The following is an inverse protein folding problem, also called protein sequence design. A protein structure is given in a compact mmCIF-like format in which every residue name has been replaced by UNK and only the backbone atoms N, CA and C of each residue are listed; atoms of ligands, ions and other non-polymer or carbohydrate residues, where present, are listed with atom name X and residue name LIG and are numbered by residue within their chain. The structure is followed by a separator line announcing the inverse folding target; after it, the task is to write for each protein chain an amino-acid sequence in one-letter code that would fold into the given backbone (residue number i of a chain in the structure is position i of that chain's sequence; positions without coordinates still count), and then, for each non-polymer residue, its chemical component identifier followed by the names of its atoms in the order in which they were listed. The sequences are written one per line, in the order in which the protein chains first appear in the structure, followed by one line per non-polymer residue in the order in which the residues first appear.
data_IF_370694139857
#
_entry.id   IF_370694139857
#
_cell.length_a   1.000
_cell.length_b   1.000
_cell.length_c   1.000
_cell.angle_alpha   90.00
_cell.angle_beta   90.00
_cell.angle_gamma   90.00
#
_symmetry.space_group_name_H-M   'P 1'
#
loop_
_entity.id
_entity.type
_entity.pdbx_description
1 polymer ?
#
# COMPACT_ATOMS: atom_id res chain seq x y z
N UNK A 1 -52.67 -48.84 -5.48
CA UNK A 1 -52.67 -47.62 -4.93
C UNK A 1 -51.01 -47.29 -4.96
N UNK A 2 -50.38 -46.71 -5.61
CA UNK A 2 -49.10 -46.28 -5.83
C UNK A 2 -48.42 -45.07 -4.85
N UNK A 3 -47.49 -45.44 -3.85
CA UNK A 3 -46.71 -44.73 -2.71
C UNK A 3 -45.90 -43.48 -3.60
N UNK A 4 -46.14 -42.28 -3.72
CA UNK A 4 -45.52 -41.04 -4.00
C UNK A 4 -44.54 -40.95 -3.28
N UNK A 5 -42.80 -41.76 -3.64
CA UNK A 5 -41.71 -41.42 -2.92
C UNK A 5 -41.68 -39.71 -3.18
N UNK A 6 -41.33 -39.18 -2.06
CA UNK A 6 -41.11 -37.70 -1.83
C UNK A 6 -39.54 -37.96 -2.02
N UNK A 7 -39.25 -37.15 -2.98
CA UNK A 7 -38.13 -36.81 -3.24
C UNK A 7 -37.29 -35.81 -2.43
N UNK A 8 -36.64 -36.17 -1.37
CA UNK A 8 -36.07 -35.37 -0.47
C UNK A 8 -34.36 -35.66 -1.19
N UNK A 9 -34.33 -33.95 -2.20
CA UNK A 9 -32.88 -34.17 -2.94
C UNK A 9 -32.83 -33.02 -1.27
N UNK A 10 -32.07 -33.38 -0.55
CA UNK A 10 -31.39 -33.41 0.27
C UNK A 10 -29.77 -32.65 0.00
N UNK A 11 -30.07 -31.34 -0.39
CA UNK A 11 -29.74 -29.64 -0.71
C UNK A 11 -27.66 -30.18 0.04
N UNK A 12 -27.43 -31.07 -0.24
CA UNK A 12 -25.47 -31.37 0.10
C UNK A 12 -24.68 -30.38 -0.94
N UNK A 13 -25.50 -29.22 -1.21
CA UNK A 13 -24.51 -28.06 -1.05
C UNK A 13 -23.63 -27.62 -0.19
N UNK A 14 -22.86 -27.94 0.94
CA UNK A 14 -21.38 -28.00 0.73
C UNK A 14 -21.13 -27.17 -0.18
N UNK A 15 -21.40 -25.56 -0.66
CA UNK A 15 -20.54 -24.88 -1.20
C UNK A 15 -19.22 -25.01 -0.24
N UNK A 16 -18.02 -25.88 -0.42
CA UNK A 16 -17.15 -25.68 0.12
C UNK A 16 -16.47 -23.74 -0.05
N UNK A 17 -17.30 -23.21 1.12
CA UNK A 17 -17.83 -21.95 1.09
C UNK A 17 -16.32 -21.17 0.34
N UNK A 18 -16.36 -20.50 -1.26
CA UNK A 18 -15.59 -20.29 -1.79
C UNK A 18 -15.32 -19.30 -1.37
N UNK A 19 -14.09 -19.03 -0.48
CA UNK A 19 -13.93 -18.21 0.52
C UNK A 19 -13.77 -16.66 0.30
N UNK A 20 -14.96 -15.93 -0.24
CA UNK A 20 -15.08 -14.63 -0.79
C UNK A 20 -13.88 -13.71 -0.32
N UNK A 21 -13.36 -13.55 0.61
CA UNK A 21 -12.88 -12.97 1.53
C UNK A 21 -11.03 -13.39 1.19
N UNK A 22 -10.72 -14.44 0.66
CA UNK A 22 -9.29 -15.05 0.18
C UNK A 22 -8.56 -13.99 -1.14
N UNK A 23 -7.57 -13.76 -0.65
CA UNK A 23 -6.86 -12.70 -2.10
C UNK A 23 -6.34 -11.53 -0.87
N UNK A 24 -5.86 -10.84 -1.40
CA UNK A 24 -5.20 -9.41 -1.24
C UNK A 24 -5.92 -8.23 -0.97
N UNK A 25 -5.99 -7.86 -0.18
CA UNK A 25 -6.70 -6.61 -0.13
C UNK A 25 -5.99 -5.19 0.32
N UNK A 26 -6.46 -3.77 -0.45
CA UNK A 26 -5.74 -3.08 0.37
C UNK A 26 -5.74 -1.96 -0.11
N UNK A 27 -5.74 -0.68 0.32
CA UNK A 27 -5.74 0.51 0.59
C UNK A 27 -4.88 1.45 0.01
N UNK A 28 -4.88 2.42 -1.30
CA UNK A 28 -3.86 2.89 -1.63
C UNK A 28 -3.80 4.53 -1.50
N UNK A 29 -2.83 5.32 -1.17
CA UNK A 29 -3.01 6.30 -0.58
C UNK A 29 -2.05 7.17 -1.53
N UNK A 30 -2.36 8.49 -1.65
CA UNK A 30 -1.43 9.26 -2.68
C UNK A 30 -0.57 9.72 -1.76
N UNK A 31 0.76 9.84 -2.20
CA UNK A 31 2.26 10.60 -1.47
C UNK A 31 3.01 11.15 -3.13
N UNK A 32 3.22 12.40 -1.97
CA UNK A 32 3.99 13.48 -3.65
C UNK A 32 5.21 13.13 -3.18
N UNK A 33 6.61 13.08 -4.55
CA UNK A 33 7.83 13.07 -4.42
C UNK A 33 8.29 14.17 -4.98
N UNK A 34 9.82 14.29 -4.68
CA UNK A 34 10.80 14.90 -5.47
C UNK A 34 12.08 14.08 -6.32
N UNK A 35 12.02 13.67 -7.60
CA UNK A 35 13.07 13.07 -8.29
C UNK A 35 13.94 13.87 -8.52
N UNK A 36 15.05 14.11 -7.95
CA UNK A 36 16.18 14.49 -8.35
C UNK A 36 17.64 13.75 -8.88
N UNK A 37 18.04 14.22 -10.15
CA UNK A 37 18.66 13.90 -11.56
C UNK A 37 20.04 14.39 -11.17
N UNK A 38 20.95 13.90 -11.06
CA UNK A 38 22.29 14.51 -11.33
C UNK A 38 22.82 14.73 -12.42
N UNK A 39 23.96 15.28 -12.35
CA UNK A 39 24.53 15.99 -13.82
C UNK A 39 25.79 14.33 -13.68
N UNK A 40 25.44 14.30 -15.59
CA UNK A 40 26.50 13.02 -15.83
C UNK A 40 28.14 13.61 -15.39
N UNK A 41 28.91 12.71 -14.53
CA UNK A 41 30.14 13.02 -14.06
C UNK A 41 30.14 13.87 -12.87
N UNK A 42 29.06 13.78 -12.02
CA UNK A 42 28.59 14.56 -10.78
C UNK A 42 29.79 13.79 -9.51
N UNK A 43 30.25 14.49 -8.72
CA UNK A 43 31.14 14.49 -7.83
C UNK A 43 30.65 13.43 -6.40
N UNK A 44 31.10 12.99 -5.78
CA UNK A 44 30.45 12.50 -4.12
C UNK A 44 30.46 13.79 -3.95
N UNK A 45 31.25 14.46 -3.47
CA UNK A 45 31.64 15.77 -2.90
C UNK A 45 30.12 16.61 -3.11
N UNK A 46 29.90 16.85 -4.49
CA UNK A 46 28.29 17.25 -5.09
C UNK A 46 26.95 16.57 -4.45
N UNK A 47 27.34 15.23 -4.68
CA UNK A 47 25.97 14.01 -3.95
C UNK A 47 26.04 14.60 -2.85
N UNK A 48 27.17 14.52 -2.22
CA UNK A 48 27.72 14.60 0.06
C UNK A 48 26.23 16.29 0.19
N UNK A 49 26.67 16.83 -0.55
CA UNK A 49 25.84 18.27 -0.57
C UNK A 49 24.15 18.04 -0.80
N UNK A 50 23.62 17.82 -1.98
CA UNK A 50 22.32 17.37 -2.34
C UNK A 50 22.45 16.88 -1.29
N UNK A 51 22.90 15.60 -0.29
CA UNK A 51 21.85 14.66 0.52
C UNK A 51 21.75 15.54 2.22
N UNK A 52 22.61 16.56 1.81
CA UNK A 52 22.98 17.03 3.34
C UNK A 52 21.73 18.05 3.42
N UNK A 53 21.44 18.79 2.00
CA UNK A 53 20.21 19.81 2.23
C UNK A 53 19.04 18.97 2.39
N UNK A 54 19.12 18.11 1.80
CA UNK A 54 17.60 16.94 2.04
C UNK A 54 17.59 16.56 3.20
N UNK A 55 18.71 16.34 3.90
CA UNK A 55 18.45 15.63 5.45
C UNK A 55 18.70 17.02 6.15
N UNK A 56 18.81 18.28 6.43
CA UNK A 56 18.79 19.47 6.27
C UNK A 56 16.90 19.88 6.06
N UNK A 57 17.05 19.81 4.97
CA UNK A 57 14.90 20.13 5.02
C UNK A 57 13.89 19.31 5.67
N UNK A 58 14.79 18.23 6.24
CA UNK A 58 13.71 16.71 7.03
C UNK A 58 12.01 16.77 6.38
N UNK A 59 11.39 16.59 7.22
CA UNK A 59 9.66 16.45 6.80
C UNK A 59 9.14 15.76 5.49
N UNK A 60 10.24 14.95 5.38
CA UNK A 60 10.11 13.51 4.37
C UNK A 60 10.06 12.43 5.16
N UNK A 61 8.64 11.43 4.46
CA UNK A 61 8.48 10.30 5.17
C UNK A 61 9.67 9.00 4.76
N UNK A 62 10.60 9.14 3.95
CA UNK A 62 11.30 8.53 3.32
C UNK A 62 12.13 8.45 1.96
N UNK A 63 13.03 8.67 2.06
CA UNK A 63 14.03 9.18 0.69
C UNK A 63 15.23 7.72 0.60
N UNK A 64 15.18 7.36 -0.91
CA UNK A 64 15.90 6.43 -1.65
C UNK A 64 17.19 7.06 -2.49
N UNK A 65 18.10 6.07 -2.43
CA UNK A 65 19.37 6.76 -3.32
C UNK A 65 19.07 5.52 -4.25
N UNK A 66 19.13 6.02 -5.94
CA UNK A 66 19.12 4.53 -6.75
C UNK A 66 20.10 5.46 -7.67
N UNK A 67 21.46 4.59 -7.99
CA UNK A 67 22.86 4.82 -8.52
C UNK A 67 22.08 4.83 -10.01
N UNK A 68 21.55 3.98 -10.35
CA UNK A 68 21.32 4.59 -11.86
C UNK A 68 19.70 4.55 -12.66
N UNK A 69 19.59 5.65 -13.18
CA UNK A 69 18.11 5.78 -13.47
C UNK A 69 18.11 5.67 -14.79
N UNK A 70 18.92 6.94 -15.46
CA UNK A 70 18.86 7.79 -16.99
C UNK A 70 19.92 7.81 -16.99
N UNK A 71 20.47 7.26 -18.23
CA UNK A 71 21.79 7.16 -18.48
C UNK A 71 22.86 7.56 -17.67
N UNK A 72 23.02 6.44 -16.47
CA UNK A 72 23.97 6.55 -16.00
C UNK A 72 23.99 6.85 -14.61
N UNK A 73 23.52 8.57 -14.67
CA UNK A 73 23.56 9.27 -13.31
C UNK A 73 22.48 8.95 -12.50
N UNK A 74 22.82 9.40 -11.30
CA UNK A 74 22.27 8.62 -10.07
C UNK A 74 21.17 9.47 -9.51
N UNK A 75 20.22 8.83 -9.15
CA UNK A 75 18.67 9.73 -8.72
C UNK A 75 18.25 9.41 -6.80
N UNK A 76 17.99 11.22 -7.28
CA UNK A 76 17.26 10.56 -5.53
C UNK A 76 15.96 10.89 -5.19
N UNK A 77 15.34 10.15 -4.61
CA UNK A 77 13.78 10.19 -4.83
C UNK A 77 13.68 10.35 -3.37
N UNK A 78 12.57 11.49 -2.63
CA UNK A 78 12.25 11.87 -1.62
C UNK A 78 10.81 11.47 -1.46
N UNK A 79 9.79 10.84 -0.45
CA UNK A 79 8.71 11.27 -0.21
C UNK A 79 7.92 11.84 0.91
N UNK A 80 7.38 12.28 0.45
CA UNK A 80 6.55 13.49 1.16
C UNK A 80 4.95 13.17 1.28
N UNK A 81 3.99 13.36 2.66
CA UNK A 81 2.64 12.94 3.03
C UNK A 81 1.91 14.16 1.88
N UNK A 82 2.93 15.40 2.41
CA UNK A 82 2.33 16.94 1.56
C UNK A 82 2.85 17.27 0.62
N UNK A 83 1.96 17.48 -0.32
CA UNK A 83 2.37 18.16 -1.51
C UNK A 83 3.29 19.28 -1.57
N UNK A 84 3.17 20.26 -0.84
CA UNK A 84 3.93 21.05 -0.43
C UNK A 84 5.33 21.26 -0.16
N UNK A 85 5.45 20.17 0.89
CA UNK A 85 6.77 19.45 0.39
C UNK A 85 7.75 19.36 -0.09
N UNK A 86 6.74 18.54 -1.18
CA UNK A 86 7.82 17.95 -2.41
C UNK A 86 8.25 19.03 -3.37
N UNK A 87 7.43 20.40 -2.87
CA UNK A 87 7.26 21.39 -4.19
C UNK A 87 8.16 22.19 -3.61
N UNK A 88 8.40 22.68 -2.14
CA UNK A 88 9.31 23.19 -1.58
C UNK A 88 10.69 22.78 -1.42
N UNK A 89 11.60 21.27 -1.27
CA UNK A 89 12.15 20.60 -1.84
C UNK A 89 13.06 20.90 -3.15
N UNK A 90 11.94 20.64 -4.38
CA UNK A 90 12.03 21.02 -5.86
C UNK A 90 13.02 22.46 -5.51
N UNK A 91 12.04 23.33 -5.09
CA UNK A 91 12.86 24.85 -5.11
C UNK A 91 13.97 24.95 -4.72
N UNK A 92 14.39 24.24 -3.39
CA UNK A 92 15.63 24.28 -3.12
C UNK A 92 16.75 23.73 -3.27
N UNK A 93 16.29 22.42 -4.27
CA UNK A 93 17.29 21.43 -4.70
C UNK A 93 17.67 22.06 -6.21
N UNK A 94 16.41 22.27 -6.62
CA UNK A 94 16.45 22.69 -8.56
C UNK A 94 17.90 23.57 -8.73
N UNK A 95 18.60 24.40 -8.20
CA UNK A 95 19.63 25.12 -8.52
C UNK A 95 21.15 24.58 -7.93
N UNK A 96 21.14 23.79 -7.09
CA UNK A 96 22.54 23.22 -6.32
C UNK A 96 23.49 22.65 -7.70
N UNK A 97 24.34 22.75 -7.67
CA UNK A 97 25.68 22.12 -7.96
C UNK A 97 25.57 20.78 -7.97
N UNK A 98 25.83 20.06 -9.70
CA UNK A 98 25.55 18.68 -9.50
C UNK A 98 24.08 18.47 -9.70
N UNK A 99 23.38 19.30 -10.03
CA UNK A 99 21.88 18.97 -10.09
C UNK A 99 21.31 18.86 -11.41
N UNK A 100 21.01 18.04 -12.37
CA UNK A 100 20.66 18.34 -13.58
C UNK A 100 18.94 18.67 -13.93
N UNK A 101 18.47 18.22 -13.44
CA UNK A 101 16.59 18.29 -13.00
C UNK A 101 16.36 17.74 -12.16
N UNK A 102 14.99 18.55 -11.54
CA UNK A 102 14.66 18.37 -10.61
C UNK A 102 12.99 17.57 -10.40
N UNK A 103 12.30 16.90 -10.77
CA UNK A 103 10.79 16.25 -10.94
C UNK A 103 9.71 16.20 -9.57
N UNK A 104 8.77 17.30 -9.64
CA UNK A 104 7.54 16.42 -8.70
C UNK A 104 6.60 15.25 -8.99
N UNK A 105 6.62 14.18 -8.34
CA UNK A 105 6.07 13.29 -8.85
C UNK A 105 4.92 13.09 -7.91
N UNK A 106 3.64 12.60 -8.56
CA UNK A 106 2.40 11.61 -7.50
C UNK A 106 2.76 10.34 -7.62
N UNK A 107 2.66 9.67 -6.57
CA UNK A 107 2.92 8.36 -6.85
C UNK A 107 1.77 7.67 -5.76
N UNK A 108 0.89 7.15 -5.84
CA UNK A 108 0.05 5.57 -5.52
C UNK A 108 0.82 4.51 -4.68
N UNK A 109 0.45 4.49 -3.46
CA UNK A 109 1.88 3.77 -2.73
C UNK A 109 0.35 3.12 -1.84
N UNK A 110 0.71 1.60 -1.62
CA UNK A 110 -0.15 1.01 -0.43
C UNK A 110 0.31 1.08 1.15
N UNK A 111 -0.81 2.12 1.62
CA UNK A 111 -0.95 2.31 3.01
C UNK A 111 -1.20 1.50 3.72
N UNK A 112 -1.97 0.12 3.30
CA UNK A 112 -2.44 -1.23 3.63
C UNK A 112 -2.93 -2.06 3.23
N UNK A 113 -2.80 -3.33 3.47
CA UNK A 113 -2.59 -4.72 3.22
C UNK A 113 -3.40 -5.42 4.34
N UNK A 114 -4.51 -6.18 3.61
CA UNK A 114 -5.18 -7.16 4.29
C UNK A 114 -4.76 -8.46 3.52
N UNK A 115 -3.64 -9.43 3.79
CA UNK A 115 -4.01 -10.61 3.09
C UNK A 115 -4.54 -11.62 3.62
N UNK A 116 -5.97 -12.38 2.99
CA UNK A 116 -6.42 -13.32 3.58
C UNK A 116 -6.00 -14.66 2.70
N UNK A 117 -5.19 -15.65 3.92
CA UNK A 117 -4.65 -17.15 3.04
C UNK A 117 -5.76 -17.93 3.75
N UNK A 118 -5.77 -18.93 3.17
CA UNK A 118 -6.54 -20.73 3.09
C UNK A 118 -6.27 -20.95 4.77
N UNK A 119 -7.63 -21.33 5.65
CA UNK A 119 -7.61 -21.98 6.48
C UNK A 119 -7.46 -21.02 7.47
N UNK A 120 -8.26 -20.02 7.26
CA UNK A 120 -8.53 -19.51 8.25
C UNK A 120 -7.20 -17.76 8.85
N UNK A 121 -6.24 -17.69 8.35
CA UNK A 121 -5.39 -17.14 8.53
C UNK A 121 -5.05 -15.60 7.75
N UNK A 122 -4.74 -14.60 8.58
CA UNK A 122 -4.49 -13.29 8.01
C UNK A 122 -3.36 -13.00 8.24
N UNK A 123 -2.71 -11.28 7.04
CA UNK A 123 -1.70 -10.46 7.78
C UNK A 123 -2.33 -9.81 7.42
N UNK A 124 -2.05 -8.54 8.36
CA UNK A 124 -2.52 -7.06 8.02
C UNK A 124 -1.44 -6.38 8.36
N UNK A 125 -1.54 -5.68 7.57
CA UNK A 125 0.16 -4.41 7.03
C UNK A 125 -0.45 -2.98 6.93
N UNK A 126 0.08 -1.91 7.66
CA UNK A 126 0.44 -0.43 7.54
C UNK A 126 1.60 0.06 6.85
N UNK A 127 1.59 1.00 6.27
CA UNK A 127 2.53 1.95 5.68
C UNK A 127 3.79 1.24 5.20
N UNK A 128 3.54 0.19 4.25
CA UNK A 128 4.30 -0.27 3.38
C UNK A 128 5.44 0.09 3.01
N UNK A 129 5.58 1.06 2.82
CA UNK A 129 7.18 1.82 2.37
C UNK A 129 7.86 2.28 3.45
N UNK A 130 7.73 2.20 4.56
CA UNK A 130 8.00 2.85 5.75
C UNK A 130 8.69 2.19 6.92
N UNK A 131 9.51 2.45 7.49
CA UNK A 131 10.42 1.88 8.97
C UNK A 131 9.38 1.30 9.77
N UNK A 132 7.76 2.17 9.85
CA UNK A 132 7.21 1.98 10.71
C UNK A 132 5.49 1.12 10.24
N UNK A 133 6.13 0.24 9.94
CA UNK A 133 5.20 -0.78 9.09
C UNK A 133 4.28 -1.83 10.20
N UNK A 134 3.35 -1.62 11.00
CA UNK A 134 2.80 -2.68 11.60
C UNK A 134 2.83 -4.09 10.71
N UNK A 135 2.88 -4.78 11.35
CA UNK A 135 2.83 -6.43 10.72
C UNK A 135 1.83 -7.00 11.49
N UNK A 136 0.66 -7.18 11.71
CA UNK A 136 -0.08 -8.19 12.25
C UNK A 136 -0.31 -9.38 11.60
N UNK A 137 -0.40 -10.94 12.32
CA UNK A 137 -0.46 -12.32 11.98
C UNK A 137 -1.04 -12.36 13.08
N UNK A 138 -2.52 -13.60 12.49
CA UNK A 138 -3.18 -14.00 13.12
C UNK A 138 -4.35 -14.95 12.55
N UNK A 139 -5.48 -15.41 13.49
CA UNK A 139 -7.07 -16.08 12.86
C UNK A 139 -7.68 -15.13 12.66
N UNK A 140 -8.68 -15.42 11.79
CA UNK A 140 -9.64 -14.97 11.88
C UNK A 140 -11.02 -15.77 12.15
N UNK A 141 -12.29 -14.95 12.47
CA UNK A 141 -13.48 -15.55 12.45
C UNK A 141 -14.29 -15.17 11.33
N UNK A 142 -15.49 -15.65 11.21
CA UNK A 142 -16.28 -15.01 9.87
C UNK A 142 -17.66 -15.00 11.14
N UNK A 143 -18.60 -13.72 11.48
CA UNK A 143 -19.22 -13.57 12.14
C UNK A 143 -20.61 -14.24 11.66
N UNK A 144 -22.16 -14.14 12.28
CA UNK A 144 -22.97 -14.87 11.24
C UNK A 144 -23.44 -13.07 10.96
N UNK A 145 -23.01 -12.17 11.10
CA UNK A 145 -23.61 -11.18 10.42
C UNK A 145 -22.69 -10.34 9.26
N UNK A 146 -21.53 -11.40 9.16
CA UNK A 146 -21.03 -10.81 7.71
C UNK A 146 -19.64 -10.11 8.19
N UNK A 147 -19.37 -9.97 9.35
CA UNK A 147 -18.23 -9.30 10.32
C UNK A 147 -17.22 -10.22 10.19
N UNK A 148 -16.03 -9.88 10.01
CA UNK A 148 -14.74 -10.44 10.39
C UNK A 148 -13.95 -10.01 11.05
N UNK A 149 -14.08 -10.47 12.42
CA UNK A 149 -13.28 -10.82 13.50
C UNK A 149 -11.81 -11.31 13.23
N UNK A 150 -10.53 -9.99 13.79
CA UNK A 150 -9.36 -10.57 13.68
C UNK A 150 -9.02 -10.69 15.09
N UNK A 151 -8.38 -11.59 15.81
CA UNK A 151 -8.26 -12.26 16.98
C UNK A 151 -6.96 -10.73 17.22
N UNK A 152 -7.35 -10.06 17.70
CA UNK A 152 -6.67 -8.28 18.09
C UNK A 152 -7.74 -7.49 18.28
N UNK A 153 -7.35 -6.14 18.32
CA UNK A 153 -8.08 -5.32 18.69
C UNK A 153 -9.02 -4.63 17.28
N UNK A 154 -8.96 -5.48 16.08
CA UNK A 154 -9.26 -4.59 15.18
C UNK A 154 -10.57 -5.67 14.28
N UNK A 155 -11.94 -4.73 13.94
CA UNK A 155 -12.97 -5.18 13.58
C UNK A 155 -12.76 -4.87 11.69
N UNK A 156 -13.38 -5.95 10.88
CA UNK A 156 -13.27 -5.47 9.59
C UNK A 156 -15.06 -6.18 9.20
N UNK A 157 -15.27 -5.34 8.50
CA UNK A 157 -16.74 -5.28 7.70
C UNK A 157 -16.69 -6.00 6.43
N UNK A 158 -17.69 -6.75 6.25
CA UNK A 158 -17.85 -7.12 4.07
C UNK A 158 -19.04 -6.46 4.21
N UNK A 159 -18.76 -5.37 3.20
CA UNK A 159 -20.26 -4.45 2.35
C UNK A 159 -19.91 -4.91 0.68
N UNK A 160 -20.94 -5.41 0.50
CA UNK A 160 -21.21 -6.18 -0.74
C UNK A 160 -19.93 -6.77 -1.56
N UNK A 161 -18.81 -6.23 -1.80
CA UNK A 161 -17.60 -6.90 -2.76
C UNK A 161 -16.51 -6.18 -1.89
N UNK A 162 -16.17 -5.33 -1.24
CA UNK A 162 -15.24 -4.75 -0.65
C UNK A 162 -15.04 -4.85 1.42
N UNK A 163 -14.15 -5.11 1.43
CA UNK A 163 -13.72 -5.02 3.12
C UNK A 163 -13.39 -3.88 3.76
N UNK A 164 -13.97 -3.14 5.08
CA UNK A 164 -14.13 -2.20 5.28
C UNK A 164 -13.48 -2.35 6.71
N UNK A 165 -12.87 -0.87 7.17
CA UNK A 165 -12.02 -1.00 8.59
C UNK A 165 -12.82 -0.27 10.00
N UNK A 166 -13.85 0.18 9.03
CA UNK A 166 -14.66 0.46 9.92
C UNK A 166 -16.39 0.23 9.71
N UNK A 167 -17.41 0.40 10.28
CA UNK A 167 -18.73 -0.26 10.52
C UNK A 167 -19.43 0.24 9.45
N UNK A 168 -19.12 1.71 9.28
CA UNK A 168 -19.85 2.30 8.48
C UNK A 168 -19.53 2.53 7.01
N UNK A 169 -18.11 1.62 6.94
CA UNK A 169 -17.44 1.64 5.81
C UNK A 169 -17.08 2.66 4.98
N UNK A 170 -16.39 3.83 5.44
CA UNK A 170 -15.97 5.16 5.90
C UNK A 170 -14.67 4.68 4.64
N UNK A 171 -13.93 3.58 5.39
CA UNK A 171 -12.53 2.81 5.26
C UNK A 171 -12.06 1.63 4.23
N UNK A 172 -12.69 1.87 2.93
CA UNK A 172 -12.14 0.55 2.11
C UNK A 172 -11.07 0.03 2.13
N UNK A 173 -10.68 -0.99 2.09
CA UNK A 173 -9.69 -1.69 1.61
C UNK A 173 -10.28 -2.74 -0.25
N UNK A 174 -9.60 -2.59 -1.06
CA UNK A 174 -10.14 -3.16 -2.59
C UNK A 174 -9.61 -4.20 -2.43
N UNK A 175 -10.31 -5.43 -3.62
CA UNK A 175 -9.18 -6.36 -3.56
C UNK A 175 -7.85 -6.02 -4.54
N UNK A 176 -6.66 -6.53 -4.52
CA UNK A 176 -6.08 -6.52 -5.59
C UNK A 176 -6.48 -6.61 -6.95
N UNK A 177 -6.19 -6.08 -7.71
CA UNK A 177 -6.31 -6.53 -9.37
C UNK A 177 -5.26 -7.66 -9.84
N UNK A 178 -5.39 -8.27 -10.71
CA UNK A 178 -4.41 -9.05 -11.37
C UNK A 178 -2.85 -8.38 -11.53
N UNK A 179 -2.96 -7.27 -11.86
CA UNK A 179 -2.15 -6.38 -12.53
C UNK A 179 -1.10 -5.57 -11.40
N UNK A 180 -1.41 -6.37 -10.10
CA UNK A 180 -0.20 -5.73 -8.85
C UNK A 180 -0.58 -4.52 -8.15
N UNK A 181 -1.68 -4.16 -8.90
CA UNK A 181 -2.00 -2.50 -8.54
C UNK A 181 -3.48 -2.77 -7.26
N UNK A 182 -3.52 -1.88 -6.44
CA UNK A 182 -4.44 -1.47 -5.22
C UNK A 182 -5.19 -0.37 -6.31
N UNK A 183 -6.28 -0.54 -6.64
CA UNK A 183 -7.26 0.17 -7.58
C UNK A 183 -8.24 0.03 -6.97
#
# INVERSE_FOLDING_TARGET
MKKKILVLVMSLLLLSGCNKFKGTWCRSTEVFGTIIVTKTGVTDKQISNIENKIKEFGNYKSYDIIDSIEKGNTSITTYFTENAKATELVELVKNLDGVDKVEKKSFIVTSEKLEVKGKKQFIYSTNLDNVDALVEKGEYSLNDDGTLSIYGDRNFYLKDKFVCTDADCNNILRKKSKTNTCK
#
